data_IF_348353966133
#
_entry.id   IF_348353966133
#
_cell.length_a   1.000
_cell.length_b   1.000
_cell.length_c   1.000
_cell.angle_alpha   90.00
_cell.angle_beta   90.00
_cell.angle_gamma   90.00
#
_symmetry.space_group_name_H-M   'P 1'
#
loop_
_entity.id
_entity.type
_entity.pdbx_description
1 polymer ?
#
# COMPACT_ATOMS: atom_id res chain seq x y z
N UNK A 1 9.50 8.19 19.28
CA UNK A 1 7.93 8.48 19.32
C UNK A 1 7.52 7.55 18.67
N UNK A 2 6.45 6.18 18.93
CA UNK A 2 5.71 5.82 18.16
C UNK A 2 5.09 6.39 16.36
N UNK A 3 5.15 5.97 15.31
CA UNK A 3 4.92 6.36 14.17
C UNK A 3 3.33 6.16 14.06
N UNK A 4 2.37 7.53 13.70
CA UNK A 4 1.32 7.21 13.94
C UNK A 4 0.91 6.64 12.56
N UNK A 5 0.35 5.41 12.77
CA UNK A 5 0.38 4.28 11.27
C UNK A 5 -1.02 4.92 10.27
N UNK A 6 -1.72 5.69 11.31
CA UNK A 6 -3.17 6.56 10.46
C UNK A 6 -2.08 7.60 9.39
N UNK A 7 -1.30 8.39 10.42
CA UNK A 7 -0.45 9.79 9.44
C UNK A 7 0.12 9.05 8.24
N UNK A 8 1.21 8.06 9.01
CA UNK A 8 2.03 7.33 7.72
C UNK A 8 1.10 6.71 6.45
N UNK A 9 -0.27 6.18 6.79
CA UNK A 9 -1.42 5.55 5.66
C UNK A 9 -1.77 6.82 4.96
N UNK A 10 -2.18 8.43 5.73
CA UNK A 10 -2.12 9.55 4.61
C UNK A 10 -1.24 9.61 3.68
N UNK A 11 -0.01 9.67 4.24
CA UNK A 11 0.75 10.67 3.46
C UNK A 11 1.11 9.52 2.64
N UNK A 12 1.37 8.05 2.65
CA UNK A 12 1.31 7.28 1.65
C UNK A 12 0.08 7.20 0.44
N UNK A 13 -1.11 7.70 1.12
CA UNK A 13 -2.21 7.48 0.13
C UNK A 13 -2.07 9.37 -0.71
N UNK A 14 -1.52 9.90 -0.63
CA UNK A 14 -1.24 11.64 -0.98
C UNK A 14 -0.20 11.18 -2.13
N UNK A 15 0.97 10.02 -1.88
CA UNK A 15 2.27 9.87 -2.59
C UNK A 15 1.59 8.72 -4.43
N UNK A 16 0.58 7.63 -3.63
CA UNK A 16 -0.06 6.86 -4.48
C UNK A 16 -0.93 8.10 -5.35
N UNK A 17 -2.21 9.32 -5.06
CA UNK A 17 -2.27 9.41 -6.12
C UNK A 17 -1.39 10.37 -7.10
N UNK A 18 -0.74 10.87 -6.22
CA UNK A 18 0.62 11.02 -7.86
C UNK A 18 1.22 9.51 -8.93
N UNK A 19 0.78 8.87 -8.47
CA UNK A 19 0.87 7.48 -9.40
C UNK A 19 -0.59 7.64 -10.39
N UNK A 20 -1.53 8.11 -10.23
CA UNK A 20 -2.60 7.82 -10.69
C UNK A 20 -3.50 6.95 -10.31
N UNK A 21 -3.15 6.62 -8.74
CA UNK A 21 -4.18 5.91 -7.70
C UNK A 21 -4.88 6.90 -7.45
N UNK A 22 -6.43 6.31 -7.35
CA UNK A 22 -7.43 6.90 -6.02
C UNK A 22 -6.68 5.88 -4.49
N UNK A 23 -5.96 6.45 -3.63
CA UNK A 23 -5.83 5.88 -2.56
C UNK A 23 -6.34 6.56 -0.69
N UNK A 24 -6.55 6.06 0.14
CA UNK A 24 -7.57 6.68 1.27
C UNK A 24 -6.64 5.58 2.44
N UNK A 25 -5.91 6.13 3.28
CA UNK A 25 -5.54 6.25 4.78
C UNK A 25 -6.72 5.89 5.62
N UNK A 26 -7.48 4.56 6.25
CA UNK A 26 -8.41 4.96 7.19
C UNK A 26 -7.85 3.74 8.08
N UNK A 27 -8.51 3.96 9.30
CA UNK A 27 -8.34 2.59 10.53
C UNK A 27 -9.73 2.39 10.27
N UNK A 28 -10.19 0.75 10.76
CA UNK A 28 -11.07 0.17 10.85
C UNK A 28 -10.76 -0.95 11.79
N UNK A 29 -11.90 -1.13 12.72
CA UNK A 29 -11.83 -2.06 14.07
C UNK A 29 -10.22 -2.33 14.07
N UNK A 30 -9.17 -1.17 14.74
CA UNK A 30 -8.61 -1.05 15.13
C UNK A 30 -7.14 -1.22 14.55
N UNK A 31 -7.46 -1.69 12.90
CA UNK A 31 -6.06 -1.47 12.16
C UNK A 31 -6.57 -0.73 10.87
N UNK A 32 -5.34 -0.11 11.07
CA UNK A 32 -4.65 1.04 9.99
C UNK A 32 -4.24 0.60 8.53
N UNK A 33 -5.17 0.53 7.56
CA UNK A 33 -4.92 0.71 6.32
C UNK A 33 -4.94 1.72 5.34
N UNK A 34 -4.43 1.06 3.92
CA UNK A 34 -4.70 1.89 3.20
C UNK A 34 -5.19 0.90 1.99
N UNK A 35 -6.77 1.63 1.30
CA UNK A 35 -7.80 1.12 0.67
C UNK A 35 -7.36 2.10 -0.38
N UNK A 36 -6.75 1.64 -1.84
CA UNK A 36 -6.53 2.03 -3.27
C UNK A 36 -7.06 1.37 -4.45
N UNK A 37 -7.57 2.27 -5.42
CA UNK A 37 -7.96 2.15 -6.60
C UNK A 37 -7.40 2.82 -7.67
N UNK A 38 -6.93 1.43 -8.86
CA UNK A 38 -6.47 1.75 -9.85
C UNK A 38 -7.55 2.65 -10.98
N UNK A 39 -6.66 2.59 -11.96
CA UNK A 39 -7.22 3.26 -13.32
C UNK A 39 -8.58 2.40 -14.13
N UNK A 40 -7.73 0.86 -13.94
CA UNK A 40 -8.77 0.27 -14.54
C UNK A 40 -10.20 -0.27 -13.72
N UNK A 41 -10.37 0.55 -12.20
CA UNK A 41 -11.35 0.49 -11.76
C UNK A 41 -11.14 -1.33 -10.52
N UNK A 42 -10.07 -1.58 -10.32
CA UNK A 42 -9.66 -2.55 -9.77
C UNK A 42 -9.68 -1.98 -8.25
N UNK A 43 -9.43 -2.32 -7.13
CA UNK A 43 -9.48 -2.11 -5.62
C UNK A 43 -9.08 -3.06 -4.83
N UNK A 44 -7.87 -2.31 -4.22
CA UNK A 44 -7.04 -3.42 -3.22
C UNK A 44 -7.09 -2.19 -2.33
N UNK A 45 -6.39 -3.50 -1.19
CA UNK A 45 -6.42 -3.22 0.51
C UNK A 45 -5.09 -3.38 1.06
N UNK A 46 -4.21 -2.51 1.50
CA UNK A 46 -2.91 -2.74 2.39
C UNK A 46 -2.90 -2.80 3.26
N UNK A 47 -2.33 -3.66 4.57
CA UNK A 47 -2.70 -3.44 5.76
C UNK A 47 -1.62 -3.08 6.69
N UNK A 48 -1.85 -1.86 7.67
CA UNK A 48 0.12 -1.16 8.17
C UNK A 48 -0.14 -2.22 9.56
N UNK A 49 0.89 -3.70 9.60
CA UNK A 49 0.76 -4.27 10.37
C UNK A 49 2.33 -3.86 11.40
N UNK A 50 3.34 -3.31 10.68
CA UNK A 50 4.70 -3.08 11.41
C UNK A 50 4.66 -1.43 11.72
N UNK A 51 5.05 -1.15 13.12
CA UNK A 51 5.22 -0.16 13.35
C UNK A 51 6.50 0.75 13.05
N UNK A 52 7.22 0.02 12.34
CA UNK A 52 8.14 0.65 11.70
C UNK A 52 8.81 0.93 10.19
N UNK A 53 7.60 1.01 9.95
CA UNK A 53 6.89 1.28 8.31
C UNK A 53 7.42 2.70 8.10
N UNK A 54 8.05 2.82 6.73
CA UNK A 54 8.66 4.17 6.34
C UNK A 54 7.25 4.39 5.23
N UNK A 55 6.80 6.06 4.71
CA UNK A 55 6.06 6.41 3.67
C UNK A 55 6.38 5.14 2.25
N UNK A 56 7.50 5.52 2.14
CA UNK A 56 8.11 4.78 1.04
C UNK A 56 8.14 3.15 1.04
N UNK A 57 7.82 2.86 1.78
CA UNK A 57 7.59 1.29 1.85
C UNK A 57 6.19 0.76 1.64
N UNK A 58 5.57 1.58 2.41
CA UNK A 58 4.09 1.63 2.20
C UNK A 58 3.72 1.73 0.70
N UNK A 59 4.33 3.02 0.39
CA UNK A 59 3.95 3.42 -1.35
C UNK A 59 4.20 2.15 -1.96
N UNK A 60 5.89 2.02 -2.48
CA UNK A 60 6.24 0.66 -2.92
C UNK A 60 5.22 -0.67 -2.67
N UNK A 61 5.15 -0.88 -1.43
CA UNK A 61 4.09 -2.11 -1.43
C UNK A 61 2.56 -2.25 -2.09
N UNK A 62 1.79 -1.14 -2.31
CA UNK A 62 1.19 -0.42 -2.78
C UNK A 62 1.07 -0.33 -4.24
N UNK A 63 2.18 -0.09 -5.08
CA UNK A 63 2.54 -0.22 -6.22
C UNK A 63 2.80 -1.70 -6.92
N UNK A 64 3.51 -2.26 -6.47
CA UNK A 64 3.69 -3.84 -6.74
C UNK A 64 1.91 -4.66 -6.78
N UNK A 65 1.43 -4.30 -5.73
CA UNK A 65 0.19 -5.03 -5.42
C UNK A 65 -1.03 -4.79 -6.77
N UNK A 66 -0.67 -3.01 -6.62
CA UNK A 66 -1.77 -2.95 -8.06
C UNK A 66 -0.81 -2.89 -9.42
N UNK A 67 0.27 -3.88 -9.34
CA UNK A 67 1.06 -4.17 -10.43
C UNK A 67 1.80 -3.38 -11.60
N UNK A 68 1.56 -2.01 -10.53
CA UNK A 68 2.53 -0.34 -11.50
C UNK A 68 3.86 -1.09 -11.39
N UNK A 69 4.31 -1.51 -10.41
CA UNK A 69 5.86 -1.41 -10.12
C UNK A 69 6.17 -2.92 -10.58
N UNK A 70 6.99 -3.88 -10.64
CA UNK A 70 7.69 -5.09 -10.89
C UNK A 70 8.76 -4.99 -9.78
N UNK A 71 8.86 -5.99 -8.40
CA UNK A 71 9.53 -6.21 -7.80
C UNK A 71 11.05 -6.58 -8.27
N UNK A 72 11.68 -5.78 -7.95
CA UNK A 72 13.33 -6.02 -8.82
C UNK A 72 13.68 -7.37 -7.88
N UNK A 73 13.22 -8.75 -8.28
CA UNK A 73 13.38 -10.06 -7.09
C UNK A 73 12.13 -10.81 -7.60
N UNK A 74 11.75 -11.14 -8.81
CA UNK A 74 11.41 -12.59 -9.05
C UNK A 74 11.28 -13.56 -8.36
N UNK A 75 10.28 -13.92 -7.43
CA UNK A 75 10.46 -15.19 -7.63
C UNK A 75 8.41 -15.09 -6.97
N UNK A 76 7.79 -15.79 -8.23
CA UNK A 76 6.38 -16.36 -8.32
C UNK A 76 6.28 -17.56 -7.60
N UNK A 77 5.78 -17.21 -6.36
CA UNK A 77 5.27 -18.42 -5.16
C UNK A 77 4.39 -19.91 -6.22
N UNK A 78 4.25 -19.61 -7.42
CA UNK A 78 3.01 -20.20 -7.71
C UNK A 78 3.38 -21.46 -9.25
N UNK A 79 4.78 -21.50 -9.17
CA UNK A 79 5.05 -22.58 -10.30
C UNK A 79 5.53 -23.92 -9.68
N UNK A 80 5.66 -24.44 -8.82
CA UNK A 80 6.01 -25.07 -7.95
C UNK A 80 4.64 -26.24 -7.43
N UNK A 81 4.02 -26.81 -8.61
CA UNK A 81 3.32 -28.17 -8.78
C UNK A 81 3.31 -28.72 -9.87
#
# INVERSE_FOLDING_TARGET
MPTDLLLLAANASEILERHGLVACGRRQDGVTRVDFRTRDGSSYQHELRRDDLTVDEVVAECLVIAGLVKTAGGRRPSELN
#
